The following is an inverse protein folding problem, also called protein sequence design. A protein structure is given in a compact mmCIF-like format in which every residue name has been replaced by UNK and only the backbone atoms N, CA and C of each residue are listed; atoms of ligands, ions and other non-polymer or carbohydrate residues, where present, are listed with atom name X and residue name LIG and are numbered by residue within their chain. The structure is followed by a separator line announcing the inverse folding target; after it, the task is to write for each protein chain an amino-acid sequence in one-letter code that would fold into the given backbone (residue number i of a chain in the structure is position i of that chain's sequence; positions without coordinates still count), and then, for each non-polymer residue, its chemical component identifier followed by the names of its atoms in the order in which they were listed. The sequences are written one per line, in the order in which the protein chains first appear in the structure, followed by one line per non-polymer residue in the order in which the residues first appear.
data_IF_226891396411
#
_entry.id   IF_226891396411
#
_cell.length_a   1.000
_cell.length_b   1.000
_cell.length_c   1.000
_cell.angle_alpha   90.00
_cell.angle_beta   90.00
_cell.angle_gamma   90.00
#
_symmetry.space_group_name_H-M   'P 1'
#
loop_
_entity.id
_entity.type
_entity.pdbx_description
1 polymer ?
#
# COMPACT_ATOMS: atom_id res chain seq x y z
N UNK A 1 -4.49 44.87 38.29
CA UNK A 1 -5.00 45.42 36.86
C UNK A 1 -5.06 44.19 35.86
N UNK A 2 -5.77 43.46 35.67
CA UNK A 2 -5.52 42.79 33.92
C UNK A 2 -5.52 43.32 32.99
N UNK A 3 -4.48 43.20 32.55
CA UNK A 3 -4.19 43.49 30.51
C UNK A 3 -5.12 42.92 29.53
N UNK A 4 -5.54 43.45 29.07
CA UNK A 4 -6.42 42.72 28.23
C UNK A 4 -5.51 42.92 26.48
N UNK A 5 -5.87 41.79 25.80
CA UNK A 5 -5.25 41.53 24.58
C UNK A 5 -5.58 42.90 23.44
N UNK A 6 -4.96 43.45 22.68
CA UNK A 6 -5.70 44.47 22.09
C UNK A 6 -6.33 43.54 20.65
N UNK A 7 -7.04 44.69 19.78
CA UNK A 7 -7.14 43.66 18.63
C UNK A 7 -6.58 43.26 17.38
N UNK A 8 -5.96 44.53 17.59
CA UNK A 8 -4.58 44.37 16.27
C UNK A 8 -3.78 43.55 16.91
N UNK A 9 -3.27 43.02 18.03
CA UNK A 9 -1.96 41.98 18.53
C UNK A 9 -2.97 40.45 17.95
N UNK A 10 -4.26 40.62 18.41
CA UNK A 10 -5.18 39.43 17.91
C UNK A 10 -4.79 38.78 15.99
N UNK A 11 -5.63 40.41 15.76
CA UNK A 11 -4.85 39.91 13.88
C UNK A 11 -3.78 39.81 13.19
N UNK A 12 -2.66 40.13 14.28
CA UNK A 12 -1.31 39.88 13.92
C UNK A 12 -0.94 38.61 13.38
N UNK A 13 -1.38 37.83 15.05
CA UNK A 13 -0.97 36.37 15.31
C UNK A 13 -1.85 35.49 14.25
N UNK A 14 -3.37 35.60 14.12
CA UNK A 14 -3.86 35.42 12.84
C UNK A 14 -3.60 35.48 11.64
N UNK A 15 -3.31 36.44 11.47
CA UNK A 15 -2.20 36.92 9.54
C UNK A 15 -1.39 35.42 9.43
N UNK A 16 -0.36 35.50 10.88
CA UNK A 16 1.06 34.76 10.61
C UNK A 16 0.56 33.96 10.42
N UNK A 17 -0.22 32.47 11.50
CA UNK A 17 -0.64 31.89 11.23
C UNK A 17 -1.30 31.15 10.07
N UNK A 18 -2.40 32.31 9.29
CA UNK A 18 -2.50 32.10 8.43
C UNK A 18 -1.76 31.51 7.11
N UNK A 19 -0.90 32.53 7.09
CA UNK A 19 0.47 32.62 6.10
C UNK A 19 1.19 31.06 6.38
N UNK A 20 1.70 30.61 7.87
CA UNK A 20 2.29 29.62 7.79
C UNK A 20 1.80 28.13 7.62
N UNK A 21 0.29 28.28 7.81
CA UNK A 21 -0.79 27.36 7.44
C UNK A 21 -0.70 26.88 6.01
N UNK A 22 -0.61 28.14 5.12
CA UNK A 22 -0.74 28.05 4.22
C UNK A 22 0.40 27.00 2.88
N UNK A 23 1.49 27.03 3.67
CA UNK A 23 2.53 26.64 3.07
C UNK A 23 2.81 25.39 3.91
N UNK A 24 2.70 24.83 5.25
CA UNK A 24 2.94 24.00 5.72
C UNK A 24 1.96 23.06 5.64
N UNK A 25 0.85 22.87 5.76
CA UNK A 25 -0.49 22.39 5.27
C UNK A 25 -0.50 21.21 4.19
N UNK A 26 0.13 21.90 2.80
CA UNK A 26 0.00 20.77 2.06
C UNK A 26 1.36 20.02 2.04
N UNK A 27 2.86 20.61 2.54
CA UNK A 27 3.75 19.49 2.80
C UNK A 27 3.25 18.05 3.62
N UNK A 28 2.90 18.90 4.85
CA UNK A 28 2.76 17.77 6.00
C UNK A 28 1.02 16.50 5.21
N UNK A 29 0.50 17.03 4.41
CA UNK A 29 0.19 16.09 3.77
C UNK A 29 0.60 14.78 2.55
N UNK A 30 1.74 15.43 1.91
CA UNK A 30 2.78 14.81 1.63
C UNK A 30 3.85 14.27 1.72
N UNK A 31 3.99 14.49 2.97
CA UNK A 31 4.78 13.62 4.33
C UNK A 31 4.18 12.27 4.81
N UNK A 32 2.75 12.38 5.19
CA UNK A 32 1.75 12.05 5.60
C UNK A 32 1.90 10.23 4.61
N UNK A 33 1.46 11.01 3.26
CA UNK A 33 1.13 10.07 2.39
C UNK A 33 2.31 9.14 2.32
N UNK A 34 3.86 9.89 2.04
CA UNK A 34 4.99 9.29 1.52
C UNK A 34 5.35 7.78 3.06
N UNK A 35 4.87 8.51 3.94
CA UNK A 35 5.43 7.56 5.30
C UNK A 35 3.99 6.19 5.30
N UNK A 36 2.71 6.44 4.68
CA UNK A 36 1.82 5.35 4.65
C UNK A 36 2.28 4.30 3.24
N UNK A 37 3.23 5.05 2.20
CA UNK A 37 3.66 4.23 0.93
C UNK A 37 4.81 3.38 2.10
N UNK A 38 5.42 4.11 2.51
CA UNK A 38 6.63 3.16 3.01
C UNK A 38 6.21 1.87 3.31
N UNK A 39 5.38 1.95 4.39
CA UNK A 39 4.63 0.97 5.11
C UNK A 39 4.22 -0.11 4.65
N UNK A 40 3.34 0.63 3.40
CA UNK A 40 2.96 -0.56 1.95
C UNK A 40 3.82 -1.54 1.62
N UNK A 41 5.19 -0.88 0.79
CA UNK A 41 6.65 -1.22 0.63
C UNK A 41 6.86 -1.91 1.34
N UNK A 42 7.13 -2.25 2.49
CA UNK A 42 7.41 -2.78 3.75
C UNK A 42 6.68 -4.29 3.82
N UNK A 43 5.82 -3.62 3.76
CA UNK A 43 4.77 -5.13 4.54
C UNK A 43 4.40 -6.16 2.75
N UNK A 44 4.43 -5.46 1.85
CA UNK A 44 4.37 -6.32 0.19
C UNK A 44 5.67 -6.86 0.10
N UNK A 45 6.39 -6.58 0.34
CA UNK A 45 8.08 -7.44 0.89
C UNK A 45 8.03 -8.17 1.45
N UNK A 46 7.46 -8.22 2.80
CA UNK A 46 7.26 -9.14 3.76
C UNK A 46 6.36 -10.56 3.38
N UNK A 47 5.36 -9.56 2.77
CA UNK A 47 4.43 -10.80 2.34
C UNK A 47 4.84 -11.51 0.70
N UNK A 48 5.38 -11.10 0.22
CA UNK A 48 6.22 -12.00 -0.77
C UNK A 48 7.00 -12.82 -0.69
N UNK A 49 8.02 -12.37 0.59
CA UNK A 49 9.11 -13.60 1.40
C UNK A 49 8.80 -14.20 1.89
N UNK A 50 7.37 -14.17 2.80
CA UNK A 50 7.31 -15.14 3.31
C UNK A 50 6.21 -16.27 2.29
N UNK A 51 5.93 -15.64 1.20
CA UNK A 51 5.23 -16.56 0.26
C UNK A 51 6.21 -17.51 -0.33
N UNK A 52 7.46 -16.96 -0.75
CA UNK A 52 8.78 -17.91 -1.33
C UNK A 52 9.44 -18.81 -0.28
N UNK A 53 9.26 -18.37 0.94
CA UNK A 53 9.38 -19.29 2.12
C UNK A 53 8.57 -20.39 2.41
N UNK A 54 7.50 -20.43 2.19
CA UNK A 54 5.85 -21.90 1.87
C UNK A 54 6.70 -22.45 0.74
N UNK A 55 6.89 -21.58 -0.53
CA UNK A 55 6.72 -22.73 -1.47
C UNK A 55 8.66 -23.40 -1.71
N UNK A 56 9.62 -22.56 -0.52
CA UNK A 56 10.83 -23.91 -0.21
C UNK A 56 10.30 -24.67 0.74
N UNK A 57 9.27 -24.45 1.57
CA UNK A 57 8.90 -25.36 2.86
C UNK A 57 8.14 -26.50 2.07
N UNK A 58 7.35 -26.15 1.40
CA UNK A 58 6.43 -26.81 1.03
C UNK A 58 7.18 -28.38 -0.67
N UNK A 59 7.98 -27.60 -0.74
CA UNK A 59 8.93 -28.11 -2.03
C UNK A 59 8.13 -28.22 -3.34
N UNK A 60 7.78 -26.76 -3.28
CA UNK A 60 6.43 -26.44 -4.45
C UNK A 60 7.37 -25.56 -5.28
N UNK A 61 7.18 -25.96 -6.64
CA UNK A 61 7.98 -25.29 -7.63
C UNK A 61 8.12 -24.01 -7.95
N UNK A 62 6.53 -23.08 -7.94
CA UNK A 62 6.01 -21.97 -8.72
C UNK A 62 4.88 -21.68 -7.55
N UNK A 63 4.67 -20.82 -8.05
CA UNK A 63 3.09 -20.02 -7.53
C UNK A 63 1.94 -20.91 -8.21
N UNK A 64 2.08 -21.09 -9.79
CA UNK A 64 0.62 -22.01 -10.28
C UNK A 64 1.13 -23.31 -10.08
N UNK A 65 1.89 -23.84 -9.82
CA UNK A 65 1.71 -25.32 -9.20
C UNK A 65 1.27 -25.09 -7.97
N UNK A 66 1.51 -23.89 -6.94
CA UNK A 66 0.65 -24.18 -5.71
C UNK A 66 -0.74 -24.23 -6.23
N UNK A 67 -0.82 -23.45 -6.74
CA UNK A 67 -2.85 -22.88 -6.98
C UNK A 67 -3.02 -24.07 -7.86
N UNK A 68 -2.67 -25.14 -9.03
CA UNK A 68 -2.98 -26.19 -9.18
C UNK A 68 -3.33 -27.18 -8.51
N UNK A 69 -2.55 -27.18 -7.03
CA UNK A 69 -2.21 -28.50 -6.24
C UNK A 69 -3.31 -27.95 -5.09
N UNK A 70 -4.14 -27.30 -5.10
CA UNK A 70 -5.59 -26.56 -4.39
C UNK A 70 -4.32 -26.07 -3.25
N UNK A 71 -3.01 -26.14 -3.01
CA UNK A 71 -2.53 -25.63 -1.86
C UNK A 71 -2.39 -23.88 -1.63
N UNK A 72 -3.57 -23.63 -1.91
CA UNK A 72 -3.21 -21.94 -1.73
C UNK A 72 -2.02 -20.97 -0.82
N UNK A 73 -2.03 -19.78 -1.48
CA UNK A 73 -1.26 -18.93 -0.85
C UNK A 73 -2.27 -17.72 -0.55
N UNK A 74 -3.26 -18.31 0.67
CA UNK A 74 -4.17 -17.07 1.40
C UNK A 74 -3.04 -16.06 1.94
N UNK A 75 -3.55 -15.17 2.31
CA UNK A 75 -2.49 -14.47 3.59
C UNK A 75 -3.16 -14.73 4.85
N UNK A 76 -3.34 -16.16 5.08
CA UNK A 76 -4.20 -16.73 6.10
C UNK A 76 -2.48 -18.22 6.56
N UNK A 77 -1.88 -18.08 5.29
CA UNK A 77 -0.98 -19.32 5.36
C UNK A 77 0.62 -18.86 5.48
N UNK A 78 0.60 -17.59 5.69
CA UNK A 78 1.77 -17.17 5.92
C UNK A 78 2.21 -17.07 7.01
N UNK A 79 3.56 -17.06 7.59
CA UNK A 79 4.26 -17.41 8.32
C UNK A 79 4.67 -15.97 9.22
N UNK A 80 4.22 -14.52 8.92
CA UNK A 80 3.63 -13.24 9.11
C UNK A 80 2.63 -13.12 9.76
N UNK A 81 2.39 -12.26 10.85
CA UNK A 81 1.33 -11.80 11.60
C UNK A 81 0.92 -10.48 11.13
N UNK A 82 0.22 -10.45 10.24
CA UNK A 82 -0.44 -9.10 9.42
C UNK A 82 -1.72 -8.32 10.44
N UNK A 83 -1.94 -7.40 11.09
CA UNK A 83 -3.00 -6.66 11.59
C UNK A 83 -3.93 -6.41 10.91
N UNK A 84 -5.65 -7.39 10.96
CA UNK A 84 -6.13 -6.93 9.61
C UNK A 84 -7.20 -7.84 9.42
N UNK A 85 -8.28 -7.53 8.25
CA UNK A 85 -9.46 -8.70 8.55
C UNK A 85 -9.22 -9.36 6.67
N UNK A 86 -9.16 -10.83 7.05
CA UNK A 86 -8.59 -11.59 6.35
C UNK A 86 -9.88 -12.17 5.65
N UNK A 87 -10.01 -11.61 4.23
CA UNK A 87 -11.50 -12.16 3.39
C UNK A 87 -10.74 -13.60 2.55
N UNK A 88 -11.66 -14.78 2.53
CA UNK A 88 -11.09 -15.68 1.48
C UNK A 88 -11.68 -15.24 0.54
N UNK A 89 -11.03 -15.45 -0.93
CA UNK A 89 -11.98 -15.40 -2.17
C UNK A 89 -12.60 -16.60 -2.19
N UNK A 90 -14.31 -16.00 -2.95
CA UNK A 90 -14.51 -17.03 -3.21
C UNK A 90 -14.72 -17.49 -4.66
N UNK A 91 -13.78 -16.83 -5.44
CA UNK A 91 -13.52 -17.20 -6.89
C UNK A 91 -11.92 -17.92 -6.83
N UNK A 92 -12.37 -19.29 -7.25
CA UNK A 92 -11.06 -20.03 -7.76
C UNK A 92 -10.45 -19.58 -9.32
N UNK A 93 -9.60 -18.78 -9.07
CA UNK A 93 -8.14 -19.08 -10.53
C UNK A 93 -7.13 -17.79 -10.11
N UNK A 94 -7.93 -16.36 -9.70
CA UNK A 94 -7.22 -15.26 -9.68
C UNK A 94 -6.65 -14.41 -8.69
N UNK A 95 -7.50 -14.61 -7.64
CA UNK A 95 -7.33 -14.33 -6.16
C UNK A 95 -7.50 -15.09 -5.43
N UNK A 96 -5.91 -14.42 -4.23
CA UNK A 96 -5.85 -15.59 -3.20
C UNK A 96 -6.68 -15.48 -1.83
N UNK A 97 -7.61 -14.00 -1.92
CA UNK A 97 -8.32 -13.40 -1.25
C UNK A 97 -7.86 -12.33 -0.83
N UNK A 98 -8.36 -11.25 -0.04
CA UNK A 98 -8.57 -10.00 0.03
C UNK A 98 -7.99 -9.51 1.63
N UNK A 99 -6.70 -9.26 2.12
CA UNK A 99 -6.27 -8.51 2.95
C UNK A 99 -6.80 -7.12 3.72
N UNK A 100 -7.51 -6.65 4.42
CA UNK A 100 -7.86 -5.58 4.85
C UNK A 100 -7.17 -5.09 5.96
N UNK A 101 -6.63 -4.18 5.92
CA UNK A 101 -5.72 -3.30 6.94
C UNK A 101 -6.47 -2.26 7.43
N UNK A 102 -6.12 -1.05 7.87
CA UNK A 102 -6.40 0.18 8.32
C UNK A 102 -6.76 1.38 7.39
N UNK A 103 -5.44 1.20 6.35
CA UNK A 103 -4.96 1.94 5.60
C UNK A 103 -5.37 1.70 4.36
N UNK A 104 -5.53 0.16 4.04
CA UNK A 104 -4.98 -0.32 2.91
C UNK A 104 -6.04 -1.71 2.23
N UNK A 105 -5.91 -1.91 1.81
CA UNK A 105 -6.51 -3.44 1.18
C UNK A 105 -5.06 -3.88 0.20
N UNK A 106 -5.16 -5.48 0.73
CA UNK A 106 -3.89 -6.22 -0.22
C UNK A 106 -4.18 -7.24 -1.02
N UNK A 107 -3.80 -7.77 -2.05
CA UNK A 107 -4.55 -8.74 -3.01
C UNK A 107 -3.79 -9.57 -3.67
N UNK A 108 -3.56 -10.45 -3.59
CA UNK A 108 -2.67 -11.12 -4.04
C UNK A 108 -3.37 -12.13 -5.41
N UNK A 109 -2.04 -11.79 -6.83
CA UNK A 109 -2.69 -12.63 -8.00
C UNK A 109 -1.64 -13.06 -8.08
N UNK A 110 -1.33 -14.64 -7.84
CA UNK A 110 -0.45 -15.54 -8.62
C UNK A 110 -0.29 -15.31 -9.93
N UNK A 111 0.40 -15.66 -10.77
CA UNK A 111 0.77 -16.00 -12.13
C UNK A 111 0.73 -14.87 -13.15
N UNK A 112 0.95 -13.76 -12.49
CA UNK A 112 0.52 -12.33 -13.17
C UNK A 112 1.56 -11.77 -14.31
N UNK A 113 2.90 -12.55 -13.78
CA UNK A 113 4.57 -11.84 -14.29
C UNK A 113 5.25 -13.18 -14.15
N UNK A 114 5.52 -13.58 -15.24
CA UNK A 114 6.77 -14.77 -14.97
C UNK A 114 6.54 -15.78 -14.95
N UNK A 115 5.36 -16.04 -14.30
CA UNK A 115 5.09 -17.26 -13.52
C UNK A 115 5.21 -16.59 -11.57
N UNK A 116 5.61 -15.52 -11.47
CA UNK A 116 5.36 -15.19 -10.01
C UNK A 116 4.44 -14.62 -9.80
N UNK A 117 4.42 -14.04 -7.93
CA UNK A 117 2.87 -13.44 -7.77
C UNK A 117 3.41 -12.20 -7.73
N UNK A 118 1.83 -11.41 -8.10
CA UNK A 118 1.52 -9.97 -7.88
C UNK A 118 0.89 -9.39 -6.78
N UNK A 119 1.93 -8.63 -5.81
CA UNK A 119 0.73 -7.89 -4.61
C UNK A 119 0.47 -6.62 -5.01
N UNK A 120 -1.06 -6.60 -4.87
CA UNK A 120 -1.29 -5.22 -5.42
C UNK A 120 -2.25 -4.78 -3.86
N UNK A 121 -1.94 -3.64 -3.38
CA UNK A 121 -2.17 -2.95 -2.43
C UNK A 121 -3.20 -1.39 -2.69
N UNK A 122 -3.97 -1.42 -2.51
CA UNK A 122 -5.04 -0.36 -2.89
C UNK A 122 -5.16 0.43 -1.57
N UNK A 123 -5.09 1.62 -1.64
CA UNK A 123 -5.32 2.37 -0.51
C UNK A 123 -7.10 3.11 -0.33
N UNK A 124 -7.33 2.60 0.62
CA UNK A 124 -8.84 3.12 1.56
C UNK A 124 -9.42 4.30 2.33
N UNK A 125 -7.91 4.94 2.77
CA UNK A 125 -8.26 6.29 3.32
C UNK A 125 -7.17 7.01 2.53
N UNK A 126 -7.02 8.81 2.86
CA UNK A 126 -5.89 9.48 2.03
C UNK A 126 -6.41 10.03 1.00
N UNK A 127 -5.56 10.74 0.36
CA UNK A 127 -5.67 11.93 -0.76
C UNK A 127 -5.93 10.78 -2.14
N UNK A 128 -5.22 9.81 -2.40
CA UNK A 128 -5.13 8.52 -3.40
C UNK A 128 -6.04 7.29 -3.11
N UNK A 129 -7.08 7.78 -1.98
CA UNK A 129 -8.90 6.47 -1.66
C UNK A 129 -8.98 5.78 -3.41
N UNK A 130 -8.73 5.01 -3.64
CA UNK A 130 -9.44 4.43 -5.02
C UNK A 130 -8.98 5.18 -6.29
N UNK A 131 -7.88 5.73 -6.18
CA UNK A 131 -7.90 6.57 -7.44
C UNK A 131 -6.45 5.78 -7.91
N UNK A 132 -5.43 5.44 -7.12
CA UNK A 132 -4.28 4.59 -7.50
C UNK A 132 -4.05 3.34 -6.66
N UNK A 133 -3.03 2.15 -6.95
CA UNK A 133 -2.71 0.96 -6.84
C UNK A 133 -1.18 1.02 -6.57
N UNK A 134 -0.52 0.45 -5.78
CA UNK A 134 1.11 -0.10 -5.59
C UNK A 134 1.18 -1.31 -5.46
N UNK A 135 1.89 -2.52 -6.37
CA UNK A 135 2.30 -3.58 -6.92
C UNK A 135 3.90 -3.64 -6.93
N UNK A 136 3.71 -5.47 -6.15
CA UNK A 136 5.23 -5.76 -6.03
C UNK A 136 5.08 -7.16 -6.55
N UNK A 137 6.37 -7.01 -7.98
CA UNK A 137 6.33 -8.88 -8.41
C UNK A 137 7.47 -9.65 -7.74
N UNK A 138 8.10 -8.88 -7.04
CA UNK A 138 9.39 -9.11 -6.18
C UNK A 138 10.76 -9.15 -6.51
N UNK A 139 10.34 -8.15 -7.41
CA UNK A 139 11.97 -7.75 -8.16
C UNK A 139 11.46 -5.62 -7.76
N UNK A 140 10.18 -4.97 -7.98
CA UNK A 140 10.05 -3.81 -8.83
C UNK A 140 9.08 -3.70 -7.99
N UNK A 141 8.53 -2.27 -7.68
CA UNK A 141 7.35 -1.59 -7.14
C UNK A 141 6.56 -1.13 -8.18
N UNK A 142 5.74 -1.28 -9.00
CA UNK A 142 5.02 -0.54 -9.51
C UNK A 142 3.51 -0.06 -9.30
N UNK A 143 3.24 1.00 -10.23
CA UNK A 143 2.11 1.97 -9.93
C UNK A 143 1.53 2.38 -11.12
N UNK A 144 0.02 2.38 -10.33
CA UNK A 144 -1.18 2.61 -11.60
C UNK A 144 -1.87 3.66 -10.80
N UNK A 145 -2.41 4.49 -11.73
CA UNK A 145 -2.49 4.61 -13.03
C UNK A 145 -0.98 5.03 -13.53
N UNK A 146 -0.49 4.70 -14.62
CA UNK A 146 0.62 5.16 -15.44
C UNK A 146 0.71 6.44 -15.57
N UNK A 147 1.66 7.28 -15.14
CA UNK A 147 1.96 8.69 -15.24
C UNK A 147 1.26 9.15 -14.19
N UNK A 148 0.44 8.85 -13.32
CA UNK A 148 0.02 9.87 -12.25
C UNK A 148 1.25 10.14 -11.64
N UNK A 149 0.97 11.40 -11.03
CA UNK A 149 2.00 11.84 -10.05
C UNK A 149 1.83 11.88 -8.50
N UNK A 150 1.19 10.73 -8.22
CA UNK A 150 1.35 9.78 -7.14
C UNK A 150 1.96 8.92 -6.99
N UNK A 151 2.65 7.98 -8.55
CA UNK A 151 3.40 7.18 -8.69
C UNK A 151 4.81 8.13 -8.34
N UNK A 152 5.14 8.82 -8.67
CA UNK A 152 6.52 9.61 -8.43
C UNK A 152 6.50 9.83 -6.71
N UNK A 153 5.50 10.38 -6.00
CA UNK A 153 5.50 10.06 -4.65
C UNK A 153 5.93 9.20 -3.54
N UNK A 154 5.60 7.65 -4.60
CA UNK A 154 5.43 6.64 -3.80
C UNK A 154 6.95 6.03 -4.40
N UNK A 155 7.77 6.20 -4.98
CA UNK A 155 8.48 5.98 -5.56
C UNK A 155 8.65 4.88 -6.33
N UNK A 156 7.56 4.27 -7.22
CA UNK A 156 7.45 3.37 -7.92
C UNK A 156 7.08 3.80 -9.40
N UNK A 157 8.08 2.73 -9.63
CA UNK A 157 8.06 2.82 -11.61
C UNK A 157 6.48 2.51 -11.96
N UNK A 158 6.25 3.33 -13.51
CA UNK A 158 4.98 2.84 -14.31
C UNK A 158 4.63 1.28 -14.32
N UNK A 159 3.59 1.01 -14.21
CA UNK A 159 3.27 -0.45 -14.76
C UNK A 159 2.99 -0.56 -15.64
N UNK A 160 3.96 -0.96 -16.77
CA UNK A 160 4.34 -1.60 -18.20
C UNK A 160 3.58 -2.03 -18.08
N UNK A 161 2.34 -2.46 -18.86
CA UNK A 161 1.87 -4.07 -19.19
C UNK A 161 2.70 -4.40 -20.21
N UNK A 162 3.43 -5.50 -19.78
CA UNK A 162 3.54 -6.68 -21.30
C UNK A 162 3.30 -7.24 -21.60
#
# INVERSE_FOLDING_TARGET
MKKGFTLIELLVVVLIIGILSSIALPNYKRSVERARVAEVQTLLRAIHESQERLLWQKQIPSYTAALSSGQGFGFDKLDITIKGTYMPSSKTGIRTGILKTENFTYEMYPNQYDGGNLIVAHPIKGSYQNTAEIGFNGREFMCKPEGHKVCKIWGADTWNQL
#
